data_IF_924186733308
#
_entry.id   IF_924186733308
#
_cell.length_a   1.000
_cell.length_b   1.000
_cell.length_c   1.000
_cell.angle_alpha   90.00
_cell.angle_beta   90.00
_cell.angle_gamma   90.00
#
_symmetry.space_group_name_H-M   'P 1'
#
loop_
_entity.id
_entity.type
_entity.pdbx_description
1 polymer ?
#
# COMPACT_ATOMS: atom_id res chain seq x y z
N UNK A 1 -9.82 -5.55 -15.89
CA UNK A 1 -10.19 -4.42 -15.62
C UNK A 1 -10.94 -3.63 -15.25
N UNK A 2 -11.70 -4.39 -14.46
CA UNK A 2 -13.15 -4.14 -13.57
C UNK A 2 -12.00 -3.69 -12.21
N UNK A 3 -11.05 -4.33 -11.83
CA UNK A 3 -10.34 -4.13 -10.41
C UNK A 3 -9.95 -2.91 -11.13
N UNK A 4 -8.92 -2.42 -11.92
CA UNK A 4 -8.52 -1.31 -12.46
C UNK A 4 -10.27 0.36 -12.60
N UNK A 5 -11.07 0.05 -12.85
CA UNK A 5 -12.24 0.40 -12.83
C UNK A 5 -13.03 0.70 -11.36
N UNK A 6 -12.55 0.08 -10.84
CA UNK A 6 -13.01 0.13 -8.96
C UNK A 6 -11.92 1.35 -8.64
N UNK A 7 -11.07 1.51 -8.77
CA UNK A 7 -9.88 1.89 -8.16
C UNK A 7 -9.90 3.24 -8.46
N UNK A 8 -10.38 3.66 -10.33
CA UNK A 8 -10.49 5.19 -10.60
C UNK A 8 -11.66 5.99 -9.60
N UNK A 9 -10.68 6.97 -9.48
CA UNK A 9 -11.45 8.26 -9.10
C UNK A 9 -11.56 8.15 -7.11
N UNK A 10 -11.12 7.12 -6.84
CA UNK A 10 -11.23 7.17 -5.33
C UNK A 10 -9.94 7.06 -4.99
N UNK A 11 -9.94 7.12 -3.42
CA UNK A 11 -8.77 7.21 -2.66
C UNK A 11 -8.58 6.11 -2.01
N UNK A 12 -7.32 5.57 -2.79
CA UNK A 12 -6.88 4.04 -2.62
C UNK A 12 -5.44 3.48 -1.57
N UNK A 13 -5.32 3.03 -1.20
CA UNK A 13 -4.74 2.22 0.14
C UNK A 13 -3.92 1.11 -0.84
N UNK A 14 -2.31 1.33 -1.08
CA UNK A 14 -2.09 0.25 -1.61
C UNK A 14 -0.54 -0.09 -0.34
N UNK A 15 -0.97 -1.40 -0.67
CA UNK A 15 -0.52 -2.17 0.70
C UNK A 15 1.12 -2.66 -0.29
N UNK A 16 2.31 -2.94 0.82
CA UNK A 16 3.69 -3.23 0.35
C UNK A 16 3.66 -4.00 -0.50
N UNK A 17 3.15 -4.84 -0.89
CA UNK A 17 3.38 -5.81 -2.10
C UNK A 17 3.19 -5.22 -3.30
N UNK A 18 2.10 -4.12 -3.42
CA UNK A 18 1.81 -3.86 -4.70
C UNK A 18 3.44 -3.26 -4.97
N UNK A 19 4.03 -2.42 -4.19
CA UNK A 19 5.44 -1.93 -4.40
C UNK A 19 6.12 -2.72 -4.92
N UNK A 20 6.33 -3.94 -4.25
CA UNK A 20 7.36 -5.34 -4.42
C UNK A 20 7.15 -5.56 -5.96
N UNK A 21 6.03 -6.37 -5.95
CA UNK A 21 5.29 -6.20 -7.29
C UNK A 21 5.85 -5.25 -8.50
N UNK A 22 5.66 -3.69 -8.33
CA UNK A 22 6.00 -2.81 -9.13
C UNK A 22 7.58 -2.96 -9.71
N UNK A 23 8.38 -3.03 -8.45
CA UNK A 23 9.24 -2.99 -8.84
C UNK A 23 10.38 -4.37 -9.46
N UNK A 24 9.95 -5.27 -8.76
CA UNK A 24 10.65 -6.84 -9.37
C UNK A 24 10.07 -7.68 -9.97
N UNK A 25 8.57 -7.34 -10.45
CA UNK A 25 7.61 -7.86 -11.47
C UNK A 25 6.45 -8.62 -10.64
N UNK A 26 5.64 -9.03 -11.42
CA UNK A 26 4.56 -9.92 -10.79
C UNK A 26 3.69 -10.93 -12.40
N UNK A 27 4.56 -11.77 -13.01
CA UNK A 27 4.02 -11.86 -13.61
C UNK A 27 2.54 -12.16 -14.07
N UNK A 28 1.59 -13.25 -13.06
CA UNK A 28 0.00 -13.08 -12.70
C UNK A 28 -0.43 -11.78 -13.34
N UNK A 29 0.18 -10.60 -12.70
CA UNK A 29 -1.14 -10.04 -12.30
C UNK A 29 0.00 -8.51 -13.13
N UNK A 30 0.74 -8.47 -14.08
CA UNK A 30 1.88 -7.97 -14.84
C UNK A 30 0.49 -6.27 -15.58
N UNK A 31 0.29 -6.85 -16.13
CA UNK A 31 -0.79 -5.93 -16.73
C UNK A 31 -1.71 -5.21 -15.90
N UNK A 32 -2.50 -5.75 -14.97
CA UNK A 32 -3.09 -4.78 -13.92
C UNK A 32 -2.10 -3.64 -13.12
N UNK A 33 -0.61 -4.00 -13.02
CA UNK A 33 -0.07 -3.08 -12.55
C UNK A 33 0.73 -2.19 -13.06
N UNK A 34 0.45 -2.83 -14.71
CA UNK A 34 1.33 -1.76 -15.58
C UNK A 34 -0.28 -0.34 -15.87
N UNK A 35 -1.32 -0.90 -15.80
CA UNK A 35 -2.29 0.01 -15.63
C UNK A 35 -2.47 0.44 -14.63
N UNK A 36 -2.20 0.02 -13.07
CA UNK A 36 -2.65 0.98 -12.49
C UNK A 36 -1.17 1.99 -12.17
N UNK A 37 0.08 1.83 -12.20
CA UNK A 37 1.16 2.60 -12.35
C UNK A 37 0.84 3.76 -13.41
N UNK A 38 0.02 3.37 -14.20
CA UNK A 38 -0.14 4.56 -15.36
C UNK A 38 -1.45 5.72 -14.84
N UNK A 39 -2.44 4.78 -14.36
CA UNK A 39 -3.31 5.70 -13.97
C UNK A 39 -2.32 6.78 -12.61
N UNK A 40 -1.69 6.02 -11.29
CA UNK A 40 -1.23 6.98 -10.65
C UNK A 40 -0.38 7.54 -11.32
N UNK A 41 0.45 7.58 -11.95
CA UNK A 41 1.10 8.61 -12.79
C UNK A 41 0.20 9.97 -13.37
N UNK A 42 -0.64 9.64 -14.00
CA UNK A 42 -1.97 10.05 -14.67
C UNK A 42 -2.96 11.11 -13.40
N UNK A 43 -2.65 10.38 -12.11
CA UNK A 43 -3.51 11.21 -11.25
C UNK A 43 -4.92 10.69 -11.24
N UNK A 44 -5.22 9.55 -11.69
CA UNK A 44 -6.43 9.13 -11.90
C UNK A 44 -7.06 8.15 -10.61
N UNK A 45 -6.25 8.31 -9.55
CA UNK A 45 -6.92 7.94 -8.47
C UNK A 45 -6.10 8.62 -7.34
N UNK A 46 -6.45 8.89 -5.88
CA UNK A 46 -5.57 8.99 -4.98
C UNK A 46 -4.98 8.28 -4.33
N UNK A 47 -3.20 7.90 -4.26
CA UNK A 47 -2.65 7.10 -3.65
C UNK A 47 -2.38 7.27 -2.44
N UNK A 48 -2.30 6.47 -1.13
CA UNK A 48 -1.54 6.20 -0.16
C UNK A 48 -0.80 4.99 0.14
N UNK A 49 -0.23 5.55 0.53
CA UNK A 49 0.82 3.72 1.20
C UNK A 49 1.26 4.91 2.80
N UNK A 50 1.94 4.00 3.70
CA UNK A 50 2.85 4.22 4.82
C UNK A 50 4.14 4.21 4.60
N UNK A 51 4.82 5.17 6.01
CA UNK A 51 6.23 5.54 5.59
C UNK A 51 6.72 3.86 6.27
N UNK A 52 6.11 3.11 6.75
CA UNK A 52 6.26 1.71 7.30
C UNK A 52 6.49 1.10 6.01
N UNK A 53 5.74 0.62 4.68
CA UNK A 53 6.38 0.47 3.31
C UNK A 53 7.61 0.77 3.25
N UNK A 54 7.93 1.82 2.87
CA UNK A 54 9.03 2.18 2.69
C UNK A 54 10.58 1.41 3.54
N UNK A 55 10.03 1.39 5.29
CA UNK A 55 10.90 0.27 5.81
C UNK A 55 10.76 -1.03 5.16
N UNK A 56 9.69 -1.29 5.36
CA UNK A 56 9.29 -2.84 4.91
C UNK A 56 10.25 -3.48 2.96
N UNK A 57 9.76 -2.66 2.04
CA UNK A 57 10.12 -2.68 0.78
C UNK A 57 11.99 -3.07 0.79
N UNK A 58 12.80 -2.21 1.98
CA UNK A 58 14.15 -1.77 2.00
C UNK A 58 14.85 -2.91 2.37
N UNK A 59 14.08 -3.90 3.26
CA UNK A 59 15.15 -4.88 4.06
C UNK A 59 15.75 -5.65 3.09
N UNK A 60 15.00 -6.28 2.33
CA UNK A 60 15.63 -7.38 1.37
C UNK A 60 16.72 -6.89 0.23
N UNK A 61 16.42 -5.77 -0.67
CA UNK A 61 17.50 -5.31 -1.02
C UNK A 61 18.92 -4.83 -0.13
N UNK A 62 18.45 -4.26 1.12
CA UNK A 62 19.66 -3.84 1.92
C UNK A 62 20.61 -5.29 2.73
N UNK A 63 19.87 -6.07 2.60
CA UNK A 63 20.74 -7.69 2.90
C UNK A 63 21.33 -8.40 2.01
N UNK A 64 20.41 -7.84 0.40
CA UNK A 64 21.26 -8.00 -0.48
C UNK A 64 22.71 -7.49 -1.35
N UNK A 65 22.31 -6.38 -0.84
CA UNK A 65 23.67 -4.79 -0.85
C UNK A 65 23.10 -4.19 -2.62
N UNK A 66 21.72 -4.84 -2.87
CA UNK A 66 21.27 -4.25 -4.38
C UNK A 66 20.79 -2.59 -4.36
N UNK A 67 22.18 -1.99 -4.51
CA UNK A 67 21.60 0.08 -4.19
C UNK A 67 20.65 -0.11 -5.74
N UNK A 68 20.90 -0.44 -6.55
CA UNK A 68 19.63 -0.28 -7.77
C UNK A 68 18.15 -0.46 -7.19
N UNK A 69 17.80 -1.42 -6.70
CA UNK A 69 16.95 -1.47 -5.84
C UNK A 69 16.35 -0.52 -4.57
N UNK A 70 17.28 -0.43 -3.78
CA UNK A 70 17.35 0.42 -3.26
C UNK A 70 16.93 1.98 -3.51
N UNK A 71 17.49 2.07 -4.33
CA UNK A 71 17.20 3.64 -5.15
C UNK A 71 15.78 3.96 -6.05
N UNK A 72 15.34 2.62 -6.47
CA UNK A 72 14.15 2.41 -7.55
C UNK A 72 13.39 2.50 -6.01
N UNK A 73 12.82 1.89 -5.13
CA UNK A 73 12.17 1.50 -3.81
C UNK A 73 11.99 3.63 -3.00
N UNK A 74 13.09 3.70 -2.87
CA UNK A 74 12.98 5.40 -2.43
C UNK A 74 12.18 5.96 -2.93
N UNK A 75 12.78 6.29 -4.34
CA UNK A 75 12.21 7.12 -5.46
C UNK A 75 10.79 6.49 -6.05
N UNK A 76 10.14 5.48 -5.64
CA UNK A 76 8.69 5.02 -6.00
C UNK A 76 7.77 5.88 -4.80
N UNK A 77 8.68 5.53 -3.57
CA UNK A 77 8.29 5.72 -2.49
C UNK A 77 7.77 7.47 -1.92
N UNK A 78 8.70 8.14 -2.58
CA UNK A 78 8.61 9.49 -2.05
C UNK A 78 7.53 10.59 -2.09
N UNK A 79 7.21 10.75 -1.12
CA UNK A 79 5.78 11.80 -1.23
C UNK A 79 5.74 12.68 -2.40
N UNK A 80 4.52 12.83 -3.04
CA UNK A 80 4.63 13.60 -4.03
C UNK A 80 3.31 13.88 -4.12
N UNK A 81 2.47 14.90 -4.96
CA UNK A 81 1.17 15.15 -5.08
C UNK A 81 -0.23 13.82 -5.70
N UNK A 82 1.14 12.71 -6.54
CA UNK A 82 0.03 11.52 -6.44
C UNK A 82 0.45 10.43 -5.57
N UNK A 83 1.17 10.72 -4.47
CA UNK A 83 1.10 9.57 -3.43
C UNK A 83 1.08 10.43 -2.33
N UNK A 84 0.72 9.71 -1.37
CA UNK A 84 1.05 10.27 0.02
C UNK A 84 1.11 9.20 1.08
N UNK A 85 2.10 9.48 1.33
CA UNK A 85 3.16 8.90 2.48
C UNK A 85 2.99 9.48 4.23
N UNK A 86 2.01 9.21 4.84
CA UNK A 86 2.17 9.60 5.98
C UNK A 86 2.90 8.81 6.77
N UNK A 87 3.27 9.67 8.12
CA UNK A 87 4.34 9.19 8.77
C UNK A 87 3.65 8.20 10.14
N UNK A 88 4.41 7.13 10.79
CA UNK A 88 3.26 6.05 11.50
C UNK A 88 3.83 6.96 12.70
N UNK A 89 3.05 7.84 13.43
CA UNK A 89 2.74 8.07 14.05
C UNK A 89 1.90 7.71 15.62
N UNK A 90 1.76 8.72 16.85
CA UNK A 90 1.42 8.28 17.98
C UNK A 90 -0.28 7.71 17.85
N UNK A 91 -0.88 8.11 16.65
CA UNK A 91 -2.36 8.30 16.83
C UNK A 91 -2.66 6.69 15.93
N UNK A 92 -1.62 6.57 14.86
CA UNK A 92 -1.89 5.45 14.10
C UNK A 92 -1.11 4.65 15.15
N UNK A 93 -0.62 4.29 15.96
CA UNK A 93 0.43 3.28 16.87
C UNK A 93 -1.67 3.24 17.57
N UNK A 94 -1.45 4.12 18.03
CA UNK A 94 -3.38 3.57 18.75
C UNK A 94 -4.22 2.96 18.33
N UNK A 95 -5.15 3.18 16.90
CA UNK A 95 -5.37 2.09 16.66
C UNK A 95 -5.52 1.04 15.96
N UNK A 96 -4.06 1.24 15.59
CA UNK A 96 -3.62 -0.44 14.89
C UNK A 96 -3.48 -1.10 16.18
N UNK A 97 -3.39 -0.74 17.22
CA UNK A 97 -3.51 -1.49 18.37
C UNK A 97 -4.85 -2.35 19.05
N UNK A 98 -6.05 -1.11 18.51
CA UNK A 98 -7.31 -1.16 18.49
C UNK A 98 -7.76 -2.41 17.43
N UNK A 99 -6.96 -2.63 16.54
CA UNK A 99 -7.40 -3.41 15.13
C UNK A 99 -6.91 -4.70 15.60
N UNK A 100 -5.64 -4.63 15.71
CA UNK A 100 -5.15 -5.70 16.22
C UNK A 100 -6.10 -6.60 17.17
N UNK A 101 -6.40 -5.83 18.69
CA UNK A 101 -6.93 -6.57 19.86
C UNK A 101 -8.58 -6.40 19.33
N UNK A 102 -9.21 -5.96 18.32
CA UNK A 102 -10.42 -6.55 17.95
C UNK A 102 -10.66 -7.25 17.07
N UNK A 103 -9.71 -7.20 16.16
CA UNK A 103 -9.80 -8.33 14.93
C UNK A 103 -8.40 -9.91 14.79
N UNK A 104 -7.55 -9.20 15.71
CA UNK A 104 -6.54 -9.94 15.59
C UNK A 104 -5.28 -10.19 14.62
N UNK A 105 -5.21 -8.68 13.85
CA UNK A 105 -4.21 -8.42 13.01
C UNK A 105 -3.02 -8.47 13.25
N UNK A 106 -1.87 -8.86 13.28
CA UNK A 106 -1.01 -8.41 12.91
C UNK A 106 0.02 -7.21 13.09
N UNK A 107 0.73 -6.80 13.94
CA UNK A 107 1.03 -5.44 14.00
C UNK A 107 1.36 -4.74 12.44
N UNK A 108 2.44 -5.16 12.17
CA UNK A 108 2.37 -4.52 10.65
C UNK A 108 1.25 -4.14 10.25
N UNK A 109 0.41 -4.85 9.76
CA UNK A 109 -0.92 -5.65 8.90
C UNK A 109 -1.72 -4.07 9.69
N UNK A 110 -1.98 -4.03 10.82
CA UNK A 110 -3.11 -3.13 11.61
C UNK A 110 -2.34 -1.78 11.49
N UNK A 111 -1.04 -1.71 11.14
CA UNK A 111 -0.27 -0.45 10.77
C UNK A 111 -0.68 0.05 9.93
N UNK A 112 -0.56 -0.59 8.66
CA UNK A 112 -1.15 -0.42 7.13
C UNK A 112 -2.94 0.36 7.03
N UNK A 113 -3.65 -1.00 8.01
CA UNK A 113 -5.27 -0.20 7.83
C UNK A 113 -5.22 0.90 9.05
N UNK A 114 -4.72 0.99 9.78
CA UNK A 114 -4.85 2.09 10.52
C UNK A 114 -4.34 3.57 9.94
N UNK A 115 -3.69 3.25 9.01
CA UNK A 115 -2.69 4.67 8.31
C UNK A 115 -4.19 4.77 6.99
N UNK A 116 -4.89 3.69 6.28
CA UNK A 116 -5.39 3.52 5.57
C UNK A 116 -7.04 4.39 5.56
N UNK A 117 -7.52 3.86 7.43
CA UNK A 117 -8.45 4.33 7.32
C UNK A 117 -8.50 5.93 8.17
N UNK A 118 -6.63 6.38 8.71
CA UNK A 118 -6.61 7.75 8.85
C UNK A 118 -6.69 8.84 8.16
N UNK A 119 -6.37 8.19 6.68
CA UNK A 119 -5.86 8.91 5.63
C UNK A 119 -7.01 9.29 5.08
N UNK A 120 -8.60 8.69 5.27
CA UNK A 120 -9.81 8.34 4.79
C UNK A 120 -9.59 7.70 3.27
N UNK A 121 -9.39 7.03 3.24
CA UNK A 121 -8.96 5.91 2.19
C UNK A 121 -10.66 5.13 1.68
N UNK A 122 -10.97 4.82 0.72
CA UNK A 122 -12.16 4.15 0.46
C UNK A 122 -11.87 2.57 0.40
N UNK A 123 -10.72 2.28 -0.35
CA UNK A 123 -10.28 0.68 -0.77
C UNK A 123 -9.01 0.30 -0.55
N UNK A 124 -8.57 -0.41 0.09
CA UNK A 124 -7.36 -1.15 0.56
C UNK A 124 -7.08 -2.06 -0.42
N UNK A 125 -6.16 -1.77 -1.28
CA UNK A 125 -5.52 -2.89 -2.27
C UNK A 125 -4.20 -3.94 -1.87
N UNK A 126 -4.77 -4.63 -1.80
CA UNK A 126 -3.71 -6.17 -1.27
C UNK A 126 -3.65 -7.34 -2.41
N UNK A 127 -3.09 -8.39 -1.59
CA UNK A 127 -2.60 -9.28 -2.39
C UNK A 127 -2.57 -10.63 -1.39
N UNK A 128 -3.19 -9.88 0.34
CA UNK A 128 -3.22 -10.89 1.48
C UNK A 128 -4.91 -11.28 1.85
N UNK A 129 -5.66 -12.33 1.36
CA UNK A 129 -6.56 -12.96 1.13
C UNK A 129 -7.31 -12.58 3.07
N UNK A 130 -6.21 -13.09 3.59
CA UNK A 130 -6.52 -12.76 4.92
C UNK A 130 -6.89 -12.09 5.93
N UNK A 131 -6.60 -10.86 5.30
CA UNK A 131 -6.27 -9.34 6.03
C UNK A 131 -7.76 -9.51 6.07
N UNK A 132 -7.87 -8.80 7.03
CA UNK A 132 -9.38 -8.28 7.49
C UNK A 132 -9.83 -7.09 7.87
N UNK A 133 -10.80 -6.13 7.09
CA UNK A 133 -11.24 -5.02 6.91
C UNK A 133 -12.06 -4.24 8.47
N UNK A 134 -11.49 -3.32 9.11
CA UNK A 134 -12.84 -2.59 9.74
C UNK A 134 -13.90 -1.93 9.07
N UNK A 135 -14.76 -1.69 9.79
CA UNK A 135 -15.91 -0.83 8.69
C UNK A 135 -15.52 0.28 7.93
N UNK A 136 -16.37 0.66 6.77
CA UNK A 136 -15.66 1.79 6.31
C UNK A 136 -14.36 2.05 5.25
N UNK A 137 -13.78 0.59 4.99
CA UNK A 137 -12.98 0.37 5.02
C UNK A 137 -12.95 -0.76 3.72
N UNK A 138 -12.88 -0.63 1.88
CA UNK A 138 -13.34 -2.40 1.46
C UNK A 138 -12.02 -2.43 0.78
N UNK A 139 -11.63 -4.06 1.35
CA UNK A 139 -10.37 -4.56 0.54
C UNK A 139 -10.47 -4.98 -1.17
N UNK A 140 -9.82 -4.66 -1.67
CA UNK A 140 -9.90 -4.96 -3.40
C UNK A 140 -8.54 -6.00 -3.29
N UNK A 141 -8.55 -7.14 -3.86
CA UNK A 141 -7.68 -7.91 -3.72
C UNK A 141 -6.95 -8.23 -5.23
N UNK A 142 -5.39 -8.02 -5.63
CA UNK A 142 -5.04 -8.14 -6.23
C UNK A 142 -5.09 -9.36 -7.35
N UNK A 143 -5.39 -10.31 -6.63
CA UNK A 143 -6.35 -11.99 -7.55
C UNK A 143 -6.64 -12.50 -7.10
#
# INVERSE_FOLDING_TARGET
>A
MERLTAILGRRVYLDTNIFIYAVEGYEPEAAFLQGLLAALEEGRFAAVTSELTLAEVLVKPFGLGREDAVAAYTELLTPSVRLTVPPVGRAILVEAARQRAALGTPMPDAIHVATALAAGCELFLTNDRRLRMPAGLTKELLE
#
